data_IF_118084867975
#
_entry.id   IF_118084867975
#
_cell.length_a   1.000
_cell.length_b   1.000
_cell.length_c   1.000
_cell.angle_alpha   90.00
_cell.angle_beta   90.00
_cell.angle_gamma   90.00
#
_symmetry.space_group_name_H-M   'P 1'
#
loop_
_entity.id
_entity.type
_entity.pdbx_description
1 polymer ?
#
# COMPACT_ATOMS: atom_id res chain seq x y z
N UNK A 1 22.26 25.64 8.09
CA UNK A 1 22.14 24.98 6.66
C UNK A 1 21.21 24.27 6.30
N UNK A 2 19.95 24.51 6.31
CA UNK A 2 18.64 23.00 6.13
C UNK A 2 19.60 22.58 5.18
N UNK A 3 19.47 21.11 4.89
CA UNK A 3 19.64 20.39 4.39
C UNK A 3 18.81 19.88 3.11
N UNK A 4 18.89 20.04 1.88
CA UNK A 4 18.22 20.41 0.64
C UNK A 4 17.14 19.32 0.04
N UNK A 5 17.97 18.24 0.97
CA UNK A 5 17.02 17.03 0.75
C UNK A 5 17.73 15.96 1.87
N UNK A 6 16.55 15.08 2.02
CA UNK A 6 16.46 14.08 3.17
C UNK A 6 17.41 13.11 2.88
N UNK A 7 17.55 11.80 3.67
CA UNK A 7 18.80 11.09 4.15
C UNK A 7 19.01 10.57 2.56
N UNK A 8 20.13 10.11 1.97
CA UNK A 8 20.44 9.17 1.15
C UNK A 8 19.71 7.32 1.17
N UNK A 9 19.80 6.74 -0.21
CA UNK A 9 19.26 5.45 0.18
C UNK A 9 19.99 4.62 0.85
N UNK A 10 20.37 4.69 1.14
CA UNK A 10 21.89 3.59 2.04
C UNK A 10 21.70 4.10 3.75
N UNK A 11 21.37 5.25 4.14
CA UNK A 11 20.87 5.45 5.10
C UNK A 11 19.82 5.02 5.41
N UNK A 12 18.51 5.26 4.81
CA UNK A 12 17.08 4.91 4.42
C UNK A 12 17.06 3.48 4.90
N UNK A 13 17.80 2.25 3.70
CA UNK A 13 17.91 0.92 4.21
C UNK A 13 18.24 0.70 5.15
N UNK A 14 18.89 1.75 6.05
CA UNK A 14 19.93 1.12 7.34
C UNK A 14 18.50 1.47 8.21
N UNK A 15 17.86 2.15 8.18
CA UNK A 15 17.09 2.95 9.04
C UNK A 15 15.46 2.25 9.22
N UNK A 16 15.42 1.52 7.74
CA UNK A 16 13.74 0.84 7.80
C UNK A 16 14.59 -0.56 7.83
N UNK A 17 15.66 -1.18 7.62
CA UNK A 17 16.13 -2.59 7.88
C UNK A 17 16.07 -2.66 9.64
N UNK A 18 16.48 -1.98 10.59
CA UNK A 18 16.46 -1.83 11.90
C UNK A 18 14.94 -1.95 11.76
N UNK A 19 13.98 -0.60 11.76
CA UNK A 19 12.83 -0.66 11.97
C UNK A 19 11.95 -1.24 11.62
N UNK A 20 11.68 -2.51 10.64
CA UNK A 20 11.07 -3.57 10.40
C UNK A 20 10.69 -4.40 11.11
N UNK A 21 11.82 -5.22 11.99
CA UNK A 21 10.57 -6.09 12.47
C UNK A 21 10.36 -5.53 13.72
N UNK A 22 10.58 -4.90 14.25
CA UNK A 22 9.75 -3.62 15.56
C UNK A 22 8.42 -3.13 14.86
N UNK A 23 8.19 -2.77 13.39
CA UNK A 23 6.78 -2.11 13.20
C UNK A 23 6.35 -3.58 13.05
N UNK A 24 6.70 -4.48 12.47
CA UNK A 24 6.12 -6.02 12.09
C UNK A 24 5.77 -6.85 13.68
N UNK A 25 6.42 -6.47 14.53
CA UNK A 25 6.23 -7.11 15.77
C UNK A 25 5.06 -5.91 16.64
N UNK A 26 4.59 -4.68 16.18
CA UNK A 26 3.89 -3.29 16.88
C UNK A 26 2.56 -3.78 16.04
N UNK A 27 2.30 -4.34 14.67
CA UNK A 27 1.08 -5.00 13.87
C UNK A 27 0.87 -6.26 14.56
N UNK A 28 1.37 -7.17 14.89
CA UNK A 28 1.13 -8.11 15.43
C UNK A 28 1.07 -8.07 16.93
N UNK A 29 1.60 -7.16 17.67
CA UNK A 29 0.83 -7.49 18.90
C UNK A 29 -0.47 -6.47 19.39
N UNK A 30 -0.74 -5.14 17.92
CA UNK A 30 -1.86 -4.81 18.27
C UNK A 30 -3.09 -5.06 18.68
N UNK A 31 -3.19 -6.76 17.97
CA UNK A 31 -4.51 -7.30 18.92
C UNK A 31 -4.89 -7.78 19.99
N UNK A 32 -3.42 -7.83 20.81
CA UNK A 32 -3.51 -8.11 22.35
C UNK A 32 -4.14 -7.32 23.07
N UNK A 33 -5.06 -7.65 24.04
CA UNK A 33 -5.96 -6.94 25.17
C UNK A 33 -5.15 -5.94 26.02
N UNK A 34 -3.71 -6.33 26.45
CA UNK A 34 -3.12 -5.14 27.13
C UNK A 34 -2.26 -4.56 26.28
N UNK A 35 -1.70 -5.01 24.96
CA UNK A 35 -0.56 -4.13 24.38
C UNK A 35 -1.57 -3.61 23.48
N UNK A 36 -2.43 -3.80 23.51
CA UNK A 36 -3.22 -2.56 22.18
C UNK A 36 -2.99 -1.41 22.41
N UNK A 37 -3.42 -0.81 23.90
CA UNK A 37 -3.32 0.07 24.38
C UNK A 37 -2.24 1.35 24.08
N UNK A 38 -1.00 0.10 23.96
CA UNK A 38 0.35 1.13 24.07
C UNK A 38 0.51 1.04 22.24
N UNK A 39 0.58 -0.01 21.63
CA UNK A 39 0.55 0.35 20.21
C UNK A 39 -0.49 0.89 19.35
N UNK A 40 -1.44 0.24 19.70
CA UNK A 40 -2.61 1.38 18.55
C UNK A 40 -2.79 2.71 18.15
N UNK A 41 -2.49 3.33 19.32
CA UNK A 41 -1.98 4.82 18.98
C UNK A 41 -0.97 5.27 17.88
N UNK A 42 0.01 4.28 17.56
CA UNK A 42 1.09 4.46 16.54
C UNK A 42 0.25 4.03 15.37
N UNK A 43 -0.58 3.67 15.50
CA UNK A 43 -1.23 3.24 13.89
C UNK A 43 -2.23 3.96 14.01
N UNK A 44 -3.23 5.12 14.46
CA UNK A 44 -4.33 5.68 14.93
C UNK A 44 -4.41 6.70 13.79
N UNK A 45 -5.56 6.63 13.04
CA UNK A 45 -5.90 7.37 11.79
C UNK A 45 -6.09 8.97 12.59
N UNK A 46 -5.66 10.09 11.74
CA UNK A 46 -5.75 10.26 10.56
C UNK A 46 -4.22 10.14 10.01
N UNK A 47 -3.05 9.65 11.35
CA UNK A 47 -1.90 9.90 10.99
C UNK A 47 -1.40 8.38 10.01
N UNK A 48 -2.40 7.77 9.98
CA UNK A 48 -2.07 6.15 9.09
C UNK A 48 -3.17 6.11 8.16
N UNK A 49 -3.37 6.02 7.07
CA UNK A 49 -4.50 5.96 5.87
C UNK A 49 -3.67 5.53 4.81
N UNK A 50 -4.40 3.83 4.49
CA UNK A 50 -4.00 3.12 3.55
C UNK A 50 -5.07 2.44 2.35
N UNK A 51 -5.20 2.72 1.41
CA UNK A 51 -6.78 2.81 0.45
C UNK A 51 -5.99 1.76 -0.61
N UNK A 52 -6.61 0.39 -0.69
CA UNK A 52 -6.16 -0.41 -1.98
C UNK A 52 -6.86 -0.18 -3.40
N UNK A 53 -6.15 0.19 -4.02
CA UNK A 53 -6.68 -0.07 -5.33
C UNK A 53 -6.66 -0.78 -6.10
N UNK A 54 -7.15 -2.29 -6.67
CA UNK A 54 -7.25 -3.11 -7.42
C UNK A 54 -6.78 -2.28 -9.10
N UNK A 55 -5.59 -2.22 -9.48
CA UNK A 55 -5.22 -2.19 -10.88
C UNK A 55 -5.57 -3.03 -11.81
N UNK A 56 -5.31 -4.24 -11.59
CA UNK A 56 -4.91 -5.07 -12.57
C UNK A 56 -6.30 -5.79 -12.86
N UNK A 57 -7.28 -5.57 -12.34
CA UNK A 57 -8.53 -6.13 -12.31
C UNK A 57 -9.14 -5.46 -14.09
N UNK A 58 -9.67 -6.55 -14.74
CA UNK A 58 -10.69 -6.67 -15.78
C UNK A 58 -12.12 -6.61 -15.43
N UNK A 59 -12.06 -5.33 -15.27
CA UNK A 59 -13.70 -4.99 -14.71
C UNK A 59 -14.30 -4.45 -16.07
N UNK A 60 -15.48 -5.12 -16.52
CA UNK A 60 -16.24 -4.98 -17.64
C UNK A 60 -17.27 -3.53 -17.33
N UNK A 61 -16.73 -2.11 -17.32
CA UNK A 61 -17.62 -1.13 -17.19
C UNK A 61 -18.77 -1.10 -17.32
N UNK A 62 -19.68 -0.90 -16.10
CA UNK A 62 -20.79 -0.34 -16.62
C UNK A 62 -20.92 1.04 -17.36
N UNK A 63 -21.90 1.36 -18.22
CA UNK A 63 -21.78 3.10 -19.01
C UNK A 63 -21.20 4.21 -18.66
N UNK A 64 -20.65 4.28 -16.76
CA UNK A 64 -20.92 5.47 -16.34
C UNK A 64 -20.20 5.39 -15.27
N UNK A 65 -19.01 4.58 -14.71
CA UNK A 65 -17.96 4.52 -13.92
C UNK A 65 -16.42 4.38 -14.42
N UNK A 66 -16.34 4.92 -13.33
CA UNK A 66 -14.28 5.02 -13.53
C UNK A 66 -14.01 3.69 -12.92
N UNK A 67 -13.03 3.02 -13.98
CA UNK A 67 -12.33 2.16 -13.69
C UNK A 67 -11.23 2.52 -12.40
N UNK A 68 -10.99 1.48 -11.29
CA UNK A 68 -10.00 1.69 -10.39
C UNK A 68 -8.90 2.42 -10.48
N UNK A 69 -8.33 1.85 -11.92
CA UNK A 69 -6.56 2.36 -12.34
C UNK A 69 -6.57 3.77 -12.67
N UNK A 70 -7.90 4.30 -13.43
CA UNK A 70 -8.41 5.82 -13.73
C UNK A 70 -8.35 6.91 -12.49
N UNK A 71 -8.99 6.27 -11.33
CA UNK A 71 -8.85 6.99 -10.01
C UNK A 71 -7.41 7.47 -9.51
N UNK A 72 -6.34 6.57 -10.09
CA UNK A 72 -5.00 7.01 -10.14
C UNK A 72 -4.26 7.82 -10.90
N UNK A 73 -4.33 7.18 -12.27
CA UNK A 73 -4.39 8.44 -13.59
C UNK A 73 -5.15 9.70 -13.28
N UNK A 74 -5.83 9.97 -12.81
CA UNK A 74 -6.57 11.37 -12.39
C UNK A 74 -6.14 11.62 -11.16
N UNK A 75 -5.84 10.96 -10.19
CA UNK A 75 -4.82 11.63 -8.95
C UNK A 75 -3.04 12.02 -9.68
N UNK A 76 -2.65 11.12 -10.58
CA UNK A 76 -1.04 11.76 -10.81
C UNK A 76 -1.72 12.99 -11.91
N UNK A 77 -2.39 12.98 -12.95
CA UNK A 77 -3.03 14.08 -13.69
C UNK A 77 -3.16 15.37 -12.85
N UNK A 78 -3.63 15.73 -11.54
CA UNK A 78 -3.70 16.58 -10.91
C UNK A 78 -2.55 17.00 -9.83
N UNK A 79 -1.63 16.16 -9.64
CA UNK A 79 -0.76 16.58 -8.47
C UNK A 79 0.65 17.73 -9.35
N UNK A 80 1.14 18.25 -8.56
CA UNK A 80 2.35 18.87 -9.42
C UNK A 80 3.61 18.23 -9.42
N UNK A 81 3.91 17.25 -8.19
CA UNK A 81 5.19 16.99 -8.38
C UNK A 81 4.87 15.52 -7.81
N UNK A 82 5.68 14.93 -8.79
CA UNK A 82 5.56 13.19 -9.06
C UNK A 82 7.07 12.49 -8.49
N UNK A 83 7.59 11.86 -7.65
CA UNK A 83 8.73 11.39 -7.10
C UNK A 83 8.97 9.85 -7.44
N UNK A 84 9.57 9.25 -8.24
CA UNK A 84 9.38 8.02 -8.71
C UNK A 84 10.52 7.18 -8.22
N UNK A 85 10.70 6.49 -6.82
CA UNK A 85 11.47 5.03 -6.40
C UNK A 85 12.22 4.30 -7.28
N UNK A 86 13.35 4.11 -8.33
CA UNK A 86 14.23 3.12 -8.71
C UNK A 86 13.50 1.89 -8.52
N UNK A 87 13.67 1.83 -6.72
CA UNK A 87 13.10 0.59 -6.45
C UNK A 87 12.09 0.40 -5.00
N UNK A 88 11.79 -0.72 -4.92
CA UNK A 88 10.51 -0.99 -4.10
C UNK A 88 11.09 -1.24 -2.48
N UNK A 89 11.95 -0.24 -1.65
CA UNK A 89 12.11 -0.61 -0.27
C UNK A 89 11.86 -1.95 0.20
N UNK A 90 10.38 -1.86 0.34
CA UNK A 90 10.06 -3.26 1.04
C UNK A 90 10.61 -4.89 0.29
N UNK A 91 10.02 -4.79 -1.24
CA UNK A 91 10.95 -5.70 -1.84
C UNK A 91 12.23 -6.41 -1.70
N UNK A 92 13.36 -5.10 -1.91
CA UNK A 92 14.68 -4.96 -1.52
C UNK A 92 15.05 -6.06 -0.38
N UNK A 93 14.12 -5.28 0.43
CA UNK A 93 15.02 -5.03 1.78
C UNK A 93 14.25 -7.10 2.02
N UNK A 94 13.23 -7.14 1.67
CA UNK A 94 12.66 -8.92 2.06
C UNK A 94 13.33 -9.94 1.13
N UNK A 95 14.44 -9.58 0.24
CA UNK A 95 14.64 -10.16 -1.72
C UNK A 95 13.90 -10.91 -2.25
N UNK A 96 12.40 -10.53 -2.25
CA UNK A 96 11.48 -10.58 -2.80
C UNK A 96 11.72 -11.36 -4.49
N UNK A 97 10.93 -12.76 -3.96
CA UNK A 97 11.93 -13.80 -5.45
C UNK A 97 10.22 -13.51 -6.69
N UNK A 98 9.02 -13.21 -6.39
CA UNK A 98 8.04 -13.32 -6.72
C UNK A 98 7.14 -11.68 -7.70
N UNK A 99 8.13 -10.56 -7.41
CA UNK A 99 8.12 -9.42 -8.20
C UNK A 99 8.54 -8.68 -8.22
N UNK A 100 9.16 -7.77 -9.71
CA UNK A 100 10.44 -6.97 -9.65
C UNK A 100 10.55 -6.12 -8.60
N UNK A 101 12.07 -5.37 -8.42
CA UNK A 101 12.34 -4.58 -6.87
C UNK A 101 12.12 -3.60 -7.65
N UNK A 102 12.58 -3.43 -9.28
CA UNK A 102 12.47 -2.24 -9.86
C UNK A 102 11.39 -1.55 -10.25
N UNK A 103 9.99 -2.01 -9.65
CA UNK A 103 8.80 -1.30 -9.39
C UNK A 103 8.64 -0.77 -8.11
N UNK A 104 9.29 0.74 -7.79
CA UNK A 104 9.35 1.46 -6.92
C UNK A 104 7.72 1.73 -6.63
N UNK A 105 7.62 2.50 -5.31
CA UNK A 105 6.55 3.60 -5.18
C UNK A 105 6.59 4.70 -5.59
N UNK A 106 5.54 5.59 -6.11
CA UNK A 106 5.74 6.78 -6.04
C UNK A 106 5.48 7.71 -5.18
N UNK A 107 6.07 9.00 -4.54
CA UNK A 107 5.84 10.14 -3.81
C UNK A 107 5.21 11.12 -4.27
N UNK A 108 3.88 11.81 -3.71
CA UNK A 108 3.03 12.58 -4.60
C UNK A 108 3.53 13.63 -3.36
N UNK A 109 2.84 15.04 -4.12
CA UNK A 109 3.03 16.44 -3.80
C UNK A 109 4.31 16.67 -3.20
N UNK A 110 4.32 18.61 -2.65
CA UNK A 110 5.50 19.18 -2.64
C UNK A 110 6.57 18.42 -1.47
N UNK A 111 6.24 18.26 -0.90
CA UNK A 111 7.29 17.14 0.31
C UNK A 111 8.19 16.10 -0.98
N UNK A 112 7.37 15.35 -1.62
CA UNK A 112 8.31 14.69 -2.58
C UNK A 112 9.70 15.50 -3.28
N UNK A 113 9.67 16.52 -3.03
CA UNK A 113 10.96 17.30 -3.55
C UNK A 113 12.32 17.12 -2.95
N UNK A 114 11.99 17.21 -1.56
CA UNK A 114 13.03 16.77 -0.46
C UNK A 114 13.46 15.57 -1.03
N UNK A 115 13.10 14.21 -1.00
CA UNK A 115 13.71 13.05 -1.77
C UNK A 115 14.92 13.26 -1.97
N UNK A 116 16.32 12.61 -1.62
CA UNK A 116 17.26 12.51 -2.06
C UNK A 116 17.13 11.64 -3.78
N UNK A 117 17.87 12.70 -4.09
CA UNK A 117 17.77 11.90 -5.66
C UNK A 117 18.32 10.52 -5.57
N UNK A 118 19.37 9.95 -5.23
CA UNK A 118 19.79 8.34 -5.01
C UNK A 118 19.04 7.64 -4.90
N UNK A 119 17.35 7.79 -4.38
CA UNK A 119 16.23 6.98 -4.43
C UNK A 119 15.44 7.39 -5.76
N UNK A 120 15.62 7.61 -6.75
CA UNK A 120 14.82 7.95 -7.77
C UNK A 120 14.78 9.28 -8.71
N UNK A 121 14.03 9.48 -9.02
CA UNK A 121 13.84 10.61 -9.89
C UNK A 121 12.49 10.94 -10.08
N UNK A 122 12.13 12.26 -10.47
CA UNK A 122 11.21 13.60 -10.91
C UNK A 122 10.85 12.82 -11.71
N UNK A 123 9.57 12.48 -12.29
CA UNK A 123 8.55 12.01 -12.95
C UNK A 123 7.14 13.11 -13.46
N UNK A 124 6.88 12.97 -15.19
CA UNK A 124 6.45 13.87 -15.51
C UNK A 124 5.22 12.66 -15.16
N UNK A 125 3.51 13.02 -15.30
CA UNK A 125 2.55 12.44 -15.21
C UNK A 125 2.61 10.96 -16.67
N UNK A 126 2.71 11.15 -17.56
CA UNK A 126 3.02 10.52 -18.39
C UNK A 126 4.25 9.15 -17.83
N UNK A 127 4.98 9.58 -17.54
CA UNK A 127 6.40 8.17 -17.21
C UNK A 127 4.93 7.72 -15.89
N UNK A 128 4.67 8.44 -15.09
CA UNK A 128 3.55 8.23 -13.79
C UNK A 128 2.73 7.13 -14.22
N UNK A 129 1.96 7.48 -15.37
CA UNK A 129 0.82 6.37 -15.76
C UNK A 129 1.75 5.14 -16.53
N UNK A 130 2.93 5.15 -16.81
CA UNK A 130 3.64 3.77 -17.41
C UNK A 130 3.86 3.29 -16.30
N UNK A 131 4.30 3.71 -15.42
CA UNK A 131 4.82 2.85 -14.14
C UNK A 131 3.96 2.22 -13.22
N UNK A 132 2.28 3.12 -13.25
CA UNK A 132 1.11 2.46 -12.53
C UNK A 132 0.50 1.39 -13.55
N UNK A 133 0.60 1.12 -15.55
CA UNK A 133 0.46 0.00 -16.20
C UNK A 133 1.76 -1.28 -15.89
N UNK A 134 2.94 -0.75 -15.77
CA UNK A 134 3.93 -1.72 -15.28
C UNK A 134 3.59 -2.58 -13.80
N UNK A 135 2.75 -2.17 -13.03
CA UNK A 135 2.73 -2.47 -11.61
C UNK A 135 1.47 -2.96 -12.33
N UNK A 136 0.61 -2.86 -12.46
CA UNK A 136 -0.89 -3.90 -12.78
C UNK A 136 -0.06 -5.15 -13.72
N UNK A 137 0.84 -4.90 -14.98
CA UNK A 137 0.66 -5.69 -15.52
C UNK A 137 1.57 -7.10 -14.51
N UNK A 138 2.53 -6.37 -13.82
CA UNK A 138 3.06 -7.46 -13.02
C UNK A 138 2.40 -8.45 -12.01
N UNK A 139 1.26 -7.38 -11.94
CA UNK A 139 0.39 -8.21 -10.65
C UNK A 139 0.10 -7.89 -9.71
N UNK A 140 0.25 -6.61 -9.23
CA UNK A 140 0.67 -6.01 -8.03
C UNK A 140 -0.35 -4.90 -7.89
N UNK A 141 -0.69 -4.96 -6.88
CA UNK A 141 -1.58 -3.90 -6.03
C UNK A 141 -1.49 -2.84 -5.71
N UNK A 142 -2.08 -1.42 -6.34
CA UNK A 142 -2.27 0.07 -5.81
C UNK A 142 -2.46 0.27 -4.28
N UNK A 143 -1.47 0.76 -3.40
CA UNK A 143 -2.09 1.30 -1.82
C UNK A 143 -1.34 3.11 -2.36
N UNK A 144 -2.80 3.70 -2.01
CA UNK A 144 -2.69 5.16 -2.20
C UNK A 144 -2.44 4.91 -0.39
N UNK A 145 -1.34 5.81 0.40
CA UNK A 145 -0.93 5.49 1.06
C UNK A 145 -0.30 7.10 2.24
N UNK A 146 -0.96 7.84 2.73
CA UNK A 146 -0.47 8.65 3.91
C UNK A 146 -0.20 7.99 5.33
N UNK A 147 0.88 7.76 5.45
CA UNK A 147 1.61 7.14 6.95
C UNK A 147 2.93 7.98 7.28
N UNK A 148 2.64 8.17 8.36
CA UNK A 148 3.62 9.28 9.50
C UNK A 148 5.24 8.19 8.93
N UNK A 149 5.32 7.04 8.80
CA UNK A 149 6.63 6.03 8.70
C UNK A 149 6.95 6.72 7.12
N UNK A 150 6.68 7.00 6.31
CA UNK A 150 7.35 7.80 5.07
C UNK A 150 7.76 8.87 5.34
N UNK A 151 7.27 10.11 5.51
CA UNK A 151 8.09 11.08 5.84
C UNK A 151 9.21 10.89 6.64
N UNK A 152 9.41 9.83 7.54
CA UNK A 152 10.17 9.83 8.64
C UNK A 152 11.23 9.15 8.35
N UNK A 153 10.87 8.14 6.89
CA UNK A 153 12.26 7.45 6.25
C UNK A 153 12.59 8.11 5.73
N UNK A 154 12.26 9.00 4.75
CA UNK A 154 12.79 10.03 3.87
C UNK A 154 12.86 11.18 4.44
N UNK A 155 12.83 11.88 5.88
CA UNK A 155 12.82 13.19 5.91
C UNK A 155 12.14 13.95 5.49
N UNK A 156 11.18 13.86 4.86
CA UNK A 156 10.22 14.58 3.98
C UNK A 156 9.29 15.19 4.48
N UNK A 157 9.41 16.48 4.37
CA UNK A 157 8.62 17.34 5.21
C UNK A 157 7.52 18.36 4.58
N UNK A 158 6.92 19.07 4.92
CA UNK A 158 5.42 18.63 5.75
C UNK A 158 4.59 17.40 5.65
N UNK A 159 4.31 16.76 6.58
CA UNK A 159 3.70 15.55 6.17
C UNK A 159 2.63 15.75 5.48
N UNK A 160 1.76 17.08 5.94
CA UNK A 160 0.46 16.79 4.86
C UNK A 160 0.32 17.28 3.44
N UNK A 161 1.65 17.07 2.66
CA UNK A 161 1.93 17.51 1.60
C UNK A 161 2.63 16.64 1.43
N UNK A 162 2.62 15.33 1.44
CA UNK A 162 3.21 13.77 0.94
C UNK A 162 2.17 12.69 1.36
N UNK A 163 2.17 11.94 -0.16
CA UNK A 163 1.57 11.13 -0.47
C UNK A 163 2.03 10.24 -0.92
N UNK A 164 2.08 8.95 -0.71
CA UNK A 164 2.71 7.65 -1.70
C UNK A 164 1.60 6.77 -2.45
N UNK A 165 2.14 6.15 -3.90
CA UNK A 165 1.10 5.22 -4.49
C UNK A 165 2.16 4.45 -4.58
N UNK A 166 2.25 2.98 -3.62
CA UNK A 166 2.79 2.02 -3.52
C UNK A 166 2.14 0.73 -4.10
N UNK A 167 3.30 -0.06 -5.13
CA UNK A 167 2.61 -1.31 -5.59
C UNK A 167 3.18 -2.19 -4.95
N UNK A 168 2.14 -3.14 -4.56
CA UNK A 168 2.90 -4.24 -3.37
C UNK A 168 1.91 -5.33 -2.96
N UNK A 169 2.64 -6.30 -3.11
CA UNK A 169 2.43 -7.63 -3.09
C UNK A 169 2.04 -8.25 -1.56
N UNK A 170 1.47 -9.09 -1.08
CA UNK A 170 1.37 -9.85 -0.27
C UNK A 170 2.20 -10.63 0.76
N UNK A 171 3.35 -10.60 -0.04
CA UNK A 171 5.20 -11.26 0.93
C UNK A 171 5.49 -10.73 1.19
N UNK A 172 6.20 -8.81 0.62
CA UNK A 172 7.00 -8.39 1.32
C UNK A 172 6.33 -6.83 1.40
N UNK A 173 4.83 -6.19 1.47
CA UNK A 173 4.70 -5.17 1.78
C UNK A 173 4.50 -5.04 2.83
N UNK A 174 5.03 -4.17 3.39
CA UNK A 174 5.37 -3.24 5.24
C UNK A 174 3.60 -2.98 5.60
N UNK A 175 2.72 -2.42 4.61
CA UNK A 175 1.13 -2.53 4.70
C UNK A 175 0.29 -3.78 4.94
N UNK A 176 0.22 -4.90 4.29
CA UNK A 176 -0.36 -5.63 4.09
C UNK A 176 0.07 -7.14 4.59
N UNK A 177 1.65 -6.71 5.59
CA UNK A 177 2.30 -8.07 6.26
C UNK A 177 1.81 -7.92 7.56
N UNK A 178 1.47 -9.04 8.36
CA UNK A 178 0.48 -9.50 9.54
C UNK A 178 -0.38 -8.58 9.32
N UNK A 179 -1.84 -8.16 9.21
CA UNK A 179 -2.54 -8.08 8.53
C UNK A 179 -3.80 -9.39 9.40
N UNK A 180 -3.68 -10.32 9.04
CA UNK A 180 -4.69 -11.19 9.23
C UNK A 180 -5.31 -11.57 10.34
N UNK A 181 -4.17 -10.90 11.65
CA UNK A 181 -4.66 -10.24 12.81
C UNK A 181 -4.07 -9.29 13.61
N UNK A 182 -5.35 -8.53 12.89
CA UNK A 182 -4.88 -6.78 13.30
C UNK A 182 -5.49 -6.20 14.32
N UNK A 183 -4.84 -5.32 15.08
CA UNK A 183 -5.88 -4.78 15.75
C UNK A 183 -6.58 -3.48 15.36
N UNK A 184 -7.72 -3.02 16.38
CA UNK A 184 -8.93 -2.12 15.54
C UNK A 184 -8.12 -1.12 14.78
N UNK A 185 -7.10 -0.15 14.95
CA UNK A 185 -6.64 1.45 14.02
C UNK A 185 -6.19 0.67 13.04
N UNK A 186 -5.70 -0.31 13.09
CA UNK A 186 -4.56 -0.77 11.73
C UNK A 186 -6.39 -1.28 10.56
N UNK A 187 -7.13 -2.18 11.23
CA UNK A 187 -8.22 -1.89 10.54
C UNK A 187 -8.49 -1.00 9.98
N UNK A 188 -8.79 0.62 10.94
CA UNK A 188 -9.99 1.39 10.46
C UNK A 188 -8.72 2.24 9.41
N UNK A 189 -7.10 2.21 9.81
CA UNK A 189 -6.61 2.94 8.82
C UNK A 189 -6.36 2.31 7.26
N UNK A 190 -6.42 0.82 6.74
CA UNK A 190 -6.52 0.22 6.01
C UNK A 190 -8.01 -0.09 5.26
N UNK A 191 -8.02 1.22 4.19
CA UNK A 191 -9.45 0.98 3.67
C UNK A 191 -9.63 0.22 2.31
N UNK A 192 -10.76 0.30 2.25
CA UNK A 192 -11.40 -0.51 0.57
C UNK A 192 -11.38 1.14 -0.50
N UNK A 193 -11.05 1.58 -1.52
CA UNK A 193 -11.75 2.01 -2.21
C UNK A 193 -12.94 2.75 -2.04
N UNK A 194 -13.70 3.76 -2.31
CA UNK A 194 -15.24 3.96 -1.81
C UNK A 194 -15.71 3.78 -3.33
N UNK A 195 -16.91 2.94 -3.46
CA UNK A 195 -17.30 2.49 -4.88
C UNK A 195 -16.74 1.56 -5.08
N UNK A 196 -16.10 0.81 -5.09
CA UNK A 196 -15.67 -0.88 -5.37
C UNK A 196 -16.46 -1.76 -4.53
N UNK A 197 -17.06 -2.55 -4.85
CA UNK A 197 -17.76 -3.91 -4.06
C UNK A 197 -16.78 -5.27 -4.74
N UNK A 198 -16.71 -5.92 -3.62
CA UNK A 198 -16.15 -6.91 -4.45
C UNK A 198 -17.18 -8.27 -3.90
N UNK A 199 -17.73 -9.14 -5.37
CA UNK A 199 -18.49 -10.21 -5.06
C UNK A 199 -17.77 -11.15 -5.10
N UNK A 200 -18.33 -12.29 -5.34
CA UNK A 200 -18.76 -14.00 -5.60
C UNK A 200 -19.27 -14.36 -6.24
N UNK A 201 -19.01 -14.67 -7.70
CA UNK A 201 -19.99 -15.27 -8.62
C UNK A 201 -19.85 -17.06 -8.08
N UNK A 202 -20.76 -17.78 -7.65
CA UNK A 202 -21.15 -18.50 -6.99
C UNK A 202 -21.29 -19.96 -7.66
N UNK A 203 -21.74 -19.23 -9.21
CA UNK A 203 -22.33 -20.01 -10.10
C UNK A 203 -20.89 -20.89 -11.12
N UNK A 204 -19.84 -20.07 -10.69
CA UNK A 204 -18.81 -20.80 -10.79
C UNK A 204 -17.63 -20.94 -10.08
N UNK A 205 -18.27 -20.67 -8.78
CA UNK A 205 -17.19 -20.96 -7.45
C UNK A 205 -17.45 -22.54 -7.06
N UNK A 206 -16.37 -23.16 -7.23
CA UNK A 206 -16.07 -24.56 -7.03
C UNK A 206 -15.92 -25.00 -5.12
N UNK A 207 -15.83 -23.85 -4.23
CA UNK A 207 -15.61 -23.69 -2.75
C UNK A 207 -14.22 -24.20 -2.48
N UNK A 208 -13.48 -24.25 -3.50
CA UNK A 208 -11.75 -24.89 -2.80
C UNK A 208 -11.15 -24.13 -1.98
N UNK A 209 -11.55 -22.61 -1.06
CA UNK A 209 -11.19 -21.85 0.09
C UNK A 209 -9.78 -21.29 -0.53
N UNK A 210 -9.35 -21.48 -1.75
CA UNK A 210 -7.84 -20.42 -2.22
C UNK A 210 -7.78 -19.29 -1.62
N UNK A 211 -9.47 -18.68 -2.30
CA UNK A 211 -9.24 -16.70 -1.87
C UNK A 211 -9.07 -16.76 -0.65
N UNK A 212 -9.55 -17.90 0.37
CA UNK A 212 -9.58 -17.49 2.06
C UNK A 212 -8.40 -17.62 2.73
N UNK A 213 -7.43 -18.70 2.18
CA UNK A 213 -5.94 -18.76 2.36
C UNK A 213 -5.06 -17.11 1.85
N UNK A 214 -5.70 -16.97 0.80
CA UNK A 214 -4.84 -15.84 0.28
C UNK A 214 -5.11 -14.48 0.54
N UNK A 215 -6.19 -14.23 1.21
CA UNK A 215 -6.75 -13.03 1.97
C UNK A 215 -6.01 -12.58 2.66
N UNK A 216 -5.35 -11.57 2.77
CA UNK A 216 -4.26 -10.81 3.59
C UNK A 216 -4.77 -10.15 4.72
N UNK A 217 -6.12 -9.61 5.03
CA UNK A 217 -6.86 -9.90 6.07
C UNK A 217 -7.81 -10.26 6.64
N UNK A 218 -7.93 -11.93 6.58
CA UNK A 218 -8.66 -13.06 6.63
C UNK A 218 -10.04 -12.42 6.91
N UNK A 219 -10.83 -11.66 5.52
CA UNK A 219 -12.03 -11.11 5.45
C UNK A 219 -13.10 -12.00 4.28
N UNK A 220 -12.37 -12.90 4.20
CA UNK A 220 -13.02 -14.55 3.50
C UNK A 220 -12.98 -15.34 4.29
N UNK A 221 -14.30 -16.14 4.12
CA UNK A 221 -14.55 -17.70 5.07
C UNK A 221 -14.93 -18.73 4.16
N UNK A 222 -14.87 -19.78 4.42
CA UNK A 222 -15.84 -20.53 3.99
C UNK A 222 -17.31 -20.99 4.96
N UNK A 223 -17.95 -21.39 4.73
CA UNK A 223 -19.23 -21.22 5.20
C UNK A 223 -20.49 -22.07 4.16
N UNK A 224 -20.41 -23.94 5.00
CA UNK A 224 -21.10 -24.54 4.55
C UNK A 224 -20.92 -24.96 2.82
N UNK A 225 -19.52 -24.64 2.49
CA UNK A 225 -19.30 -25.12 0.71
C UNK A 225 -19.09 -23.44 0.10
N UNK A 226 -19.29 -23.10 0.42
CA UNK A 226 -19.75 -21.76 -0.05
C UNK A 226 -18.68 -20.61 0.70
N UNK A 227 -18.19 -19.94 -0.30
CA UNK A 227 -17.27 -18.59 -0.05
C UNK A 227 -18.11 -17.51 0.12
N UNK A 228 -17.58 -16.83 1.65
CA UNK A 228 -18.28 -15.55 2.01
C UNK A 228 -17.71 -14.75 2.09
N UNK A 229 -17.67 -13.22 1.72
CA UNK A 229 -16.78 -12.23 2.16
C UNK A 229 -17.39 -11.49 2.74
N UNK A 230 -16.15 -11.07 4.21
CA UNK A 230 -16.84 -9.93 5.38
C UNK A 230 -16.78 -8.79 5.42
N UNK A 231 -17.39 -8.07 5.90
CA UNK A 231 -17.65 -6.80 6.34
C UNK A 231 -15.22 -5.80 5.88
N UNK A 232 -14.48 -6.61 6.47
CA UNK A 232 -13.03 -6.57 6.53
C UNK A 232 -12.69 -6.32 5.11
N UNK A 233 -13.11 -6.61 4.57
CA UNK A 233 -12.63 -7.11 2.62
C UNK A 233 -12.28 -5.43 2.38
N UNK A 234 -10.61 -5.51 2.24
CA UNK A 234 -10.23 -4.12 1.57
C UNK A 234 -10.17 -4.10 -0.04
N UNK A 235 -10.73 -4.76 -0.42
CA UNK A 235 -10.90 -4.51 -2.44
C UNK A 235 -10.22 -4.51 -2.87
N UNK A 236 -8.78 -5.61 -2.70
CA UNK A 236 -7.72 -5.65 -3.45
C UNK A 236 -7.85 -6.72 -4.53
#
# INVERSE_FOLDING_TARGET
MLLKYGPNKTIVRLVVMLSWPIILLGKRLSSYPVLKHIINPFFKYPHNEVTAVPINVAIAPPDSVSLPVEVLVEVVNRVHTIFILDECICRGLMHCKNHPVTIGCMALGEASLTIHPSHGHRATSEEAIAHINKAAQAGLVANVAHVWIDPVAFFSVPFHKLMFICFCDDCCCLYRKHMKKRGENLNKAYKKLSGVSVVINHDVCNGCGVCAEQCFVAAIDMKDGSTVIGSDCKGC
#
